data_IF_749665894786
#
_entry.id   IF_749665894786
#
_cell.length_a   1.000
_cell.length_b   1.000
_cell.length_c   1.000
_cell.angle_alpha   90.00
_cell.angle_beta   90.00
_cell.angle_gamma   90.00
#
_symmetry.space_group_name_H-M   'P 1'
#
loop_
_entity.id
_entity.type
_entity.pdbx_description
1 polymer ?
#
# COMPACT_ATOMS: atom_id res chain seq x y z
N UNK A 1 1.28 -0.36 51.95
CA UNK A 1 1.63 0.10 50.94
C UNK A 1 1.45 -0.78 49.59
N UNK A 2 1.62 -2.18 49.65
CA UNK A 2 1.32 -2.81 47.99
C UNK A 2 -0.14 -2.78 47.63
N UNK A 3 -0.87 -3.11 48.59
CA UNK A 3 -2.44 -3.01 48.19
C UNK A 3 -2.60 -1.90 47.41
N UNK A 4 -2.34 -0.62 48.07
CA UNK A 4 -2.69 1.05 47.50
C UNK A 4 -2.51 0.54 46.40
N UNK A 5 -0.96 0.51 45.86
CA UNK A 5 -0.45 0.91 44.26
C UNK A 5 -0.86 -0.22 43.74
N UNK A 6 -1.59 -1.10 43.95
CA UNK A 6 -2.35 -1.89 42.60
C UNK A 6 -3.63 -1.85 42.66
N UNK A 7 -4.04 -0.96 43.17
CA UNK A 7 -5.62 -0.31 42.89
C UNK A 7 -5.53 1.02 42.18
N UNK A 8 -4.59 1.55 42.62
CA UNK A 8 -4.16 2.97 41.79
C UNK A 8 -3.86 2.93 40.79
N UNK A 9 -2.67 1.34 40.17
CA UNK A 9 -2.42 1.52 38.54
C UNK A 9 -3.70 0.81 38.36
N UNK A 10 -4.43 -0.43 38.83
CA UNK A 10 -5.51 -0.38 38.02
C UNK A 10 -7.50 0.82 38.03
N UNK A 11 -6.85 1.38 38.30
CA UNK A 11 -7.90 2.44 38.49
C UNK A 11 -7.08 3.01 37.08
N UNK A 12 -5.68 3.83 37.28
CA UNK A 12 -5.27 4.40 35.84
C UNK A 12 -5.63 3.32 35.04
N UNK A 13 -5.45 2.57 34.76
CA UNK A 13 -5.79 1.04 33.32
C UNK A 13 -6.91 1.55 33.45
N UNK A 14 -8.46 1.26 34.04
CA UNK A 14 -9.20 1.49 33.80
C UNK A 14 -10.39 2.51 33.40
N UNK A 15 -9.39 3.94 33.76
CA UNK A 15 -9.90 5.49 33.20
C UNK A 15 -9.13 5.18 31.59
N UNK A 16 -8.23 4.59 31.61
CA UNK A 16 -7.28 4.94 30.23
C UNK A 16 -8.12 4.42 28.82
N UNK A 17 -8.83 3.09 29.67
CA UNK A 17 -9.79 1.91 28.36
C UNK A 17 -10.71 2.77 28.55
N UNK A 18 -11.28 2.93 29.34
CA UNK A 18 -12.96 4.34 28.84
C UNK A 18 -12.51 5.22 28.32
N UNK A 19 -11.60 5.72 28.20
CA UNK A 19 -10.93 7.23 27.23
C UNK A 19 -11.03 6.82 26.08
N UNK A 20 -10.79 5.19 25.51
CA UNK A 20 -10.42 4.99 24.14
C UNK A 20 -11.82 4.25 23.98
N UNK A 21 -12.60 3.26 24.75
CA UNK A 21 -14.03 3.06 24.59
C UNK A 21 -15.27 4.30 23.98
N UNK A 22 -14.88 5.57 24.79
CA UNK A 22 -15.46 6.79 24.37
C UNK A 22 -14.76 7.80 23.58
N UNK A 23 -13.37 7.74 23.06
CA UNK A 23 -12.93 7.98 22.08
C UNK A 23 -13.66 7.88 20.22
N UNK A 24 -14.24 9.61 20.58
CA UNK A 24 -14.56 9.54 18.68
C UNK A 24 -13.44 9.31 17.84
N UNK A 25 -11.99 10.02 18.06
CA UNK A 25 -10.63 9.89 17.67
C UNK A 25 -9.84 8.88 17.95
N UNK A 26 -8.89 8.33 17.52
CA UNK A 26 -7.34 7.41 17.36
C UNK A 26 -6.83 8.04 16.96
N UNK A 27 -5.34 8.30 18.01
CA UNK A 27 -4.45 8.89 17.16
C UNK A 27 -3.41 8.06 17.69
N UNK A 28 -3.29 6.96 16.77
CA UNK A 28 -1.49 6.45 16.99
C UNK A 28 -0.84 6.35 15.90
N UNK A 29 0.75 5.54 15.91
CA UNK A 29 1.36 5.74 14.79
C UNK A 29 0.93 4.59 14.07
N UNK A 30 0.37 3.46 14.36
CA UNK A 30 0.40 1.77 13.67
C UNK A 30 -1.51 1.30 14.27
N UNK A 31 -1.63 1.11 13.23
CA UNK A 31 -3.14 -0.20 13.44
C UNK A 31 -2.78 -1.64 12.95
N UNK A 32 -3.14 -2.49 13.79
CA UNK A 32 -2.42 -4.02 12.88
C UNK A 32 -3.91 -4.49 13.28
N UNK A 33 -4.43 -4.77 12.09
CA UNK A 33 -5.56 -6.12 12.45
C UNK A 33 -5.27 -7.36 11.58
N UNK A 34 -5.02 -8.20 12.67
CA UNK A 34 -4.32 -9.91 12.70
C UNK A 34 -5.58 -10.85 12.63
N UNK A 35 -5.18 -12.09 12.56
CA UNK A 35 -6.35 -12.97 11.84
C UNK A 35 -6.44 -14.39 13.47
N UNK A 36 -6.99 -14.62 13.40
CA UNK A 36 -6.50 -16.13 14.54
C UNK A 36 -5.32 -17.09 14.81
N UNK A 37 -4.74 -17.05 13.44
CA UNK A 37 -3.52 -17.26 13.79
C UNK A 37 -2.24 -15.73 13.83
N UNK A 38 -2.34 -14.93 13.95
CA UNK A 38 -1.43 -13.86 14.29
C UNK A 38 -1.11 -13.20 12.92
N UNK A 39 -1.68 -13.77 11.98
CA UNK A 39 -1.11 -13.17 10.68
C UNK A 39 -1.57 -11.74 10.32
N UNK A 40 -1.14 -10.33 10.33
CA UNK A 40 -1.90 -9.17 9.89
C UNK A 40 -2.36 -9.47 8.74
N UNK A 41 -3.57 -8.92 8.62
CA UNK A 41 -4.38 -8.50 7.42
C UNK A 41 -4.54 -7.22 6.29
N UNK A 42 -4.46 -6.19 7.81
CA UNK A 42 -4.25 -5.05 7.54
C UNK A 42 -3.41 -4.00 7.97
N UNK A 43 -2.82 -3.10 7.51
CA UNK A 43 -1.72 -2.56 8.68
C UNK A 43 -1.95 -0.74 7.93
N UNK A 44 -2.32 -0.20 8.83
CA UNK A 44 -2.88 1.31 8.56
C UNK A 44 -1.68 1.76 9.27
N UNK A 45 -0.81 2.50 8.73
CA UNK A 45 0.53 3.33 9.70
C UNK A 45 1.28 4.87 9.24
N UNK A 46 1.47 5.68 10.02
CA UNK A 46 2.23 6.80 8.95
C UNK A 46 3.30 6.82 8.36
N UNK A 47 3.96 5.43 8.71
CA UNK A 47 5.06 5.45 8.02
C UNK A 47 5.10 3.18 7.77
N UNK A 48 4.35 2.91 6.64
CA UNK A 48 3.98 2.00 6.48
C UNK A 48 5.77 1.02 6.67
N UNK A 49 5.28 -0.37 7.07
CA UNK A 49 5.97 -1.23 7.17
C UNK A 49 6.88 -1.53 6.08
N UNK A 50 7.99 -2.49 6.08
CA UNK A 50 8.78 -2.99 4.66
C UNK A 50 7.51 -3.87 4.63
N UNK A 51 7.34 -4.29 3.13
CA UNK A 51 6.87 -5.50 2.53
C UNK A 51 7.35 -7.42 2.90
N UNK A 52 6.35 -7.73 3.17
CA UNK A 52 6.66 -8.69 3.64
C UNK A 52 6.07 -9.90 2.35
N UNK A 53 7.08 -11.01 2.07
CA UNK A 53 6.54 -12.24 1.44
C UNK A 53 6.42 -13.74 2.25
N UNK A 54 5.55 -14.16 1.92
CA UNK A 54 5.69 -15.61 2.92
C UNK A 54 6.00 -15.04 4.53
N UNK A 55 4.83 -14.02 5.20
CA UNK A 55 5.52 -13.33 6.49
C UNK A 55 6.91 -12.50 6.63
N UNK A 56 7.71 -13.13 5.27
CA UNK A 56 9.13 -12.49 5.68
C UNK A 56 9.43 -10.82 4.83
N UNK A 57 9.98 -10.42 5.83
CA UNK A 57 10.34 -8.77 5.06
C UNK A 57 11.23 -9.37 3.69
N UNK A 58 10.95 -8.34 2.83
CA UNK A 58 12.08 -8.49 1.53
C UNK A 58 13.29 -7.46 1.82
N UNK A 59 14.73 -7.72 1.04
CA UNK A 59 15.25 -7.27 1.21
C UNK A 59 15.01 -5.36 0.67
N UNK A 60 13.97 -4.89 0.73
CA UNK A 60 14.47 -3.21 0.24
C UNK A 60 13.88 -2.70 1.84
N UNK A 61 14.80 -1.29 1.44
CA UNK A 61 13.81 -0.37 2.41
C UNK A 61 12.51 -0.18 3.02
N UNK A 62 12.43 0.07 4.12
CA UNK A 62 11.07 0.21 4.69
C UNK A 62 10.64 1.55 3.69
N UNK A 63 9.29 1.43 3.34
CA UNK A 63 8.48 2.89 2.59
C UNK A 63 8.73 3.71 3.33
N UNK A 64 9.12 5.15 2.94
CA UNK A 64 8.93 5.98 2.96
C UNK A 64 7.83 6.91 2.92
N UNK A 65 6.20 6.24 3.41
CA UNK A 65 5.09 6.56 2.82
C UNK A 65 4.14 6.30 3.95
N UNK A 66 3.01 7.06 3.93
CA UNK A 66 1.83 6.75 4.85
C UNK A 66 0.66 5.76 4.11
N UNK A 67 -0.16 5.17 5.00
CA UNK A 67 -1.27 5.00 4.42
C UNK A 67 -1.55 3.04 4.86
N UNK A 68 -1.94 2.36 4.18
CA UNK A 68 -2.94 0.99 4.48
C UNK A 68 -1.55 -0.38 3.56
N UNK A 69 -1.28 -1.47 4.46
CA UNK A 69 -1.00 -2.32 3.62
C UNK A 69 -1.99 -3.95 3.81
N UNK A 70 -2.64 -4.25 2.80
CA UNK A 70 -3.56 -5.68 3.04
C UNK A 70 -2.55 -6.80 2.38
N UNK A 71 -3.24 -7.98 3.14
CA UNK A 71 -2.30 -9.50 3.41
C UNK A 71 -3.00 -10.18 3.43
N UNK A 72 -2.33 -11.33 2.77
CA UNK A 72 -2.83 -12.38 2.78
C UNK A 72 -2.53 -13.60 3.71
N UNK A 73 -3.61 -14.43 3.93
CA UNK A 73 -2.89 -15.72 4.82
C UNK A 73 -2.07 -16.04 4.98
N UNK A 74 -0.95 -16.09 4.22
CA UNK A 74 0.77 -16.20 4.59
C UNK A 74 1.36 -15.06 4.75
N UNK A 75 0.50 -14.14 5.27
CA UNK A 75 1.61 -12.70 5.28
C UNK A 75 1.97 -12.29 4.27
N UNK A 76 1.64 -12.69 3.01
CA UNK A 76 2.18 -12.18 1.86
C UNK A 76 1.61 -10.13 1.67
N UNK A 77 2.13 -9.47 1.65
CA UNK A 77 1.73 -8.23 1.00
C UNK A 77 0.61 -8.43 -0.56
N UNK A 78 -0.34 -8.22 -0.55
CA UNK A 78 -1.35 -7.91 -1.99
C UNK A 78 -1.36 -6.10 -2.03
N UNK A 79 -0.37 -5.31 -1.97
CA UNK A 79 -0.38 -4.15 -2.00
C UNK A 79 -1.29 -3.29 -1.15
N UNK A 80 -1.62 -2.36 -1.62
CA UNK A 80 -1.96 -1.21 -0.41
C UNK A 80 -2.63 0.30 -1.13
N UNK A 81 -2.81 0.89 -0.05
CA UNK A 81 -2.74 2.63 -0.53
C UNK A 81 -1.79 3.58 0.07
N UNK A 82 -1.14 4.59 -0.37
CA UNK A 82 -0.68 5.45 0.41
C UNK A 82 -0.28 6.97 -0.36
N UNK A 83 0.76 8.04 0.07
CA UNK A 83 1.09 9.01 0.39
C UNK A 83 2.15 8.62 0.26
N UNK A 84 3.42 9.23 -0.85
CA UNK A 84 4.81 9.22 -0.03
C UNK A 84 5.24 10.72 0.53
N UNK A 85 6.03 10.29 1.46
CA UNK A 85 6.78 11.44 1.75
C UNK A 85 7.14 12.49 1.46
N UNK A 86 7.90 11.95 0.39
CA UNK A 86 9.07 12.83 -0.60
C UNK A 86 8.22 13.38 -1.82
N UNK A 87 8.00 12.18 -3.22
CA UNK A 87 7.39 12.61 -4.36
C UNK A 87 5.75 12.31 -3.84
N UNK A 88 5.16 13.26 -3.36
CA UNK A 88 3.83 13.04 -2.57
C UNK A 88 2.76 13.13 -3.34
N UNK A 89 2.61 11.73 -4.06
CA UNK A 89 1.83 10.99 -5.13
C UNK A 89 0.77 10.39 -3.93
N UNK A 90 -0.59 10.17 -4.33
CA UNK A 90 -1.05 9.17 -3.95
C UNK A 90 -1.25 8.20 -5.02
N UNK A 91 -1.01 6.68 -4.15
CA UNK A 91 -1.26 5.39 -5.43
C UNK A 91 -1.99 4.44 -4.08
N UNK A 92 -2.98 3.59 -5.22
CA UNK A 92 -3.32 2.05 -4.86
C UNK A 92 -2.61 1.62 -5.76
N UNK A 93 -1.64 0.44 -5.20
CA UNK A 93 -1.46 -1.39 -5.98
C UNK A 93 -1.99 -2.29 -5.27
N UNK A 94 -2.24 -2.98 -6.48
CA UNK A 94 -2.11 -4.59 -5.46
C UNK A 94 -1.34 -5.31 -6.36
N UNK A 95 -1.26 -6.69 -5.47
CA UNK A 95 -0.04 -7.61 -6.27
C UNK A 95 -0.24 -8.95 -6.49
N UNK A 96 -0.17 -9.74 -6.76
CA UNK A 96 0.11 -11.37 -7.21
C UNK A 96 -0.01 -12.04 -5.68
N UNK A 97 -0.05 -12.80 -5.60
CA UNK A 97 -0.13 -13.95 -4.68
C UNK A 97 1.46 -14.72 -4.54
N UNK A 98 1.33 -15.50 -3.30
CA UNK A 98 2.71 -15.41 -2.88
C UNK A 98 3.14 -17.20 -4.37
N UNK A 99 2.60 -17.40 -4.91
CA UNK A 99 2.45 -18.36 -6.21
C UNK A 99 3.36 -17.19 -7.28
N UNK A 100 3.47 -16.12 -7.39
CA UNK A 100 3.49 -15.10 -8.17
C UNK A 100 4.76 -14.23 -7.50
N UNK A 101 5.36 -14.68 -6.61
CA UNK A 101 6.18 -13.84 -5.82
C UNK A 101 5.73 -12.09 -5.35
N UNK A 102 4.65 -11.87 -5.35
CA UNK A 102 3.77 -10.65 -4.73
C UNK A 102 4.47 -9.49 -5.87
N UNK A 103 4.20 -10.04 -7.22
CA UNK A 103 4.33 -9.40 -8.43
C UNK A 103 3.18 -8.04 -8.23
N UNK A 104 3.59 -6.63 -8.49
CA UNK A 104 2.50 -5.56 -8.69
C UNK A 104 2.04 -5.64 -9.98
N UNK A 105 0.53 -6.05 -9.65
CA UNK A 105 -0.31 -6.16 -11.35
C UNK A 105 -1.47 -5.38 -11.43
N UNK A 106 -1.74 -4.54 -10.68
CA UNK A 106 -1.77 -3.33 -10.91
C UNK A 106 -1.85 -1.84 -10.06
N UNK A 107 -1.55 -0.94 -10.49
CA UNK A 107 -1.09 0.66 -9.83
C UNK A 107 -2.03 1.53 -10.22
N UNK A 108 -2.92 2.25 -9.35
CA UNK A 108 -3.66 3.57 -9.96
C UNK A 108 -2.76 4.47 -9.04
N UNK A 109 -2.30 5.48 -10.27
CA UNK A 109 -1.48 6.71 -9.44
C UNK A 109 -1.98 8.00 -9.57
N UNK A 110 -2.65 8.98 -8.65
CA UNK A 110 -1.84 10.16 -8.71
C UNK A 110 -1.16 11.37 -8.33
N UNK A 111 -0.95 11.98 -9.20
CA UNK A 111 0.44 12.79 -9.45
C UNK A 111 0.02 14.12 -8.27
N UNK A 112 1.39 14.33 -7.58
CA UNK A 112 1.03 15.50 -6.99
C UNK A 112 0.81 16.88 -7.98
N UNK A 113 1.15 17.17 -9.05
CA UNK A 113 1.32 18.55 -9.83
C UNK A 113 -0.19 18.03 -10.67
N UNK A 114 -0.73 17.25 -10.49
CA UNK A 114 -2.52 17.05 -10.89
C UNK A 114 -1.99 15.61 -11.86
N UNK A 115 -3.38 15.59 -12.78
CA UNK A 115 -3.07 14.14 -13.50
C UNK A 115 -3.52 12.88 -12.78
N UNK A 116 -3.96 11.98 -13.27
CA UNK A 116 -3.48 10.47 -13.11
C UNK A 116 -3.51 9.28 -14.08
N UNK A 117 -2.78 7.88 -13.59
CA UNK A 117 -2.82 6.99 -14.52
C UNK A 117 -3.41 5.46 -13.98
N UNK A 118 -3.62 4.80 -14.32
CA UNK A 118 -4.05 3.23 -14.05
C UNK A 118 -3.09 2.20 -15.16
N UNK A 119 -2.66 1.49 -14.30
CA UNK A 119 -1.61 0.76 -15.11
C UNK A 119 -2.34 -0.47 -14.51
N UNK A 120 -2.55 -1.70 -15.31
CA UNK A 120 -2.54 -3.54 -15.09
C UNK A 120 -1.33 -4.28 -16.08
N UNK A 121 -0.77 -5.17 -15.33
CA UNK A 121 0.47 -5.69 -15.62
C UNK A 121 -0.16 -7.79 -15.59
N UNK A 122 -0.03 -8.31 -16.79
CA UNK A 122 -0.54 -9.53 -16.70
C UNK A 122 1.32 -10.19 -16.43
N UNK A 123 1.95 -9.84 -16.09
CA UNK A 123 3.89 -9.76 -16.44
C UNK A 123 4.60 -9.88 -17.20
N UNK A 124 3.99 -10.16 -18.70
CA UNK A 124 4.81 -9.50 -20.16
C UNK A 124 4.37 -8.43 -20.72
N UNK A 125 2.87 -7.86 -20.68
CA UNK A 125 2.06 -7.43 -21.12
C UNK A 125 1.37 -5.88 -20.21
N UNK A 126 1.00 -4.75 -20.30
CA UNK A 126 0.19 -3.93 -19.66
C UNK A 126 -0.68 -3.20 -20.56
N UNK A 127 -1.75 -3.00 -19.89
CA UNK A 127 -2.62 -2.08 -20.32
C UNK A 127 -2.37 -0.59 -19.36
N UNK A 128 -2.02 0.25 -19.88
CA UNK A 128 -1.73 1.87 -19.46
C UNK A 128 -2.71 3.01 -19.59
N UNK A 129 -3.65 3.62 -18.78
CA UNK A 129 -4.52 4.93 -19.65
C UNK A 129 -4.47 5.63 -18.38
N UNK A 130 -4.65 6.50 -18.93
CA UNK A 130 -4.51 8.24 -17.75
C UNK A 130 -4.79 9.62 -17.94
N UNK A 131 -4.80 10.44 -18.13
CA UNK A 131 -4.76 12.00 -18.47
C UNK A 131 -3.39 12.76 -17.05
N UNK A 132 -2.42 13.13 -18.26
CA UNK A 132 -1.03 13.82 -17.30
C UNK A 132 -0.92 14.70 -18.52
N UNK A 133 -1.21 16.21 -18.03
CA UNK A 133 -1.64 16.81 -19.28
C UNK A 133 -2.78 16.87 -20.82
N UNK A 134 -2.26 15.64 -21.05
CA UNK A 134 -3.28 14.98 -22.19
C UNK A 134 -3.77 13.71 -21.91
N UNK A 135 -4.94 13.45 -22.51
CA UNK A 135 -5.62 11.90 -22.28
C UNK A 135 -4.51 10.99 -23.44
N UNK A 136 -4.31 9.43 -22.34
CA UNK A 136 -3.56 8.70 -23.23
C UNK A 136 -3.99 7.48 -22.93
N UNK A 137 -3.86 6.41 -23.72
CA UNK A 137 -4.10 5.03 -24.18
C UNK A 137 -2.49 4.30 -24.26
N UNK A 138 -2.43 2.95 -23.23
CA UNK A 138 -1.04 2.61 -24.22
C UNK A 138 -1.41 1.23 -23.84
N UNK A 139 -1.29 0.22 -24.81
CA UNK A 139 -1.29 -1.02 -24.38
C UNK A 139 0.36 -1.66 -24.80
N UNK A 140 0.51 -2.62 -24.27
CA UNK A 140 2.15 -3.76 -24.52
C UNK A 140 1.60 -4.76 -24.51
N UNK A 141 2.35 -5.81 -25.31
CA UNK A 141 2.55 -7.16 -25.09
C UNK A 141 3.79 -7.32 -25.30
N UNK A 142 4.31 -7.39 -24.57
CA UNK A 142 5.84 -8.28 -23.62
C UNK A 142 6.26 -6.60 -24.12
N UNK A 143 7.65 -6.01 -25.33
CA UNK A 143 8.10 -4.81 -25.40
C UNK A 143 7.78 -4.08 -26.63
N UNK A 144 6.31 -4.73 -27.37
CA UNK A 144 5.72 -4.37 -28.62
C UNK A 144 5.13 -3.70 -28.24
N UNK A 145 4.56 -2.27 -28.74
CA UNK A 145 3.60 -1.28 -28.55
C UNK A 145 2.47 -2.20 -29.72
N UNK A 146 1.16 -2.66 -29.27
CA UNK A 146 0.17 -3.02 -29.88
C UNK A 146 -0.86 -2.07 -30.22
N UNK A 147 -1.09 -0.85 -29.18
CA UNK A 147 -1.70 0.03 -29.20
C UNK A 147 -1.06 1.62 -28.56
N UNK A 148 -1.25 2.60 -28.99
CA UNK A 148 -0.80 4.07 -28.30
C UNK A 148 -1.76 4.74 -28.91
N UNK A 149 -2.61 5.71 -28.02
CA UNK A 149 -3.20 6.96 -28.53
C UNK A 149 -2.96 7.59 -26.89
N UNK A 150 -2.22 9.05 -27.68
CA UNK A 150 -1.36 9.34 -28.74
C UNK A 150 -0.52 8.61 -28.30
N UNK A 151 0.14 8.30 -30.18
CA UNK A 151 1.20 7.22 -30.79
C UNK A 151 2.69 7.91 -29.96
N UNK A 152 2.77 8.55 -29.14
CA UNK A 152 3.58 9.55 -28.61
C UNK A 152 3.29 9.75 -27.46
N UNK A 153 3.32 9.21 -26.89
CA UNK A 153 2.91 9.43 -25.19
C UNK A 153 3.91 8.73 -24.06
N UNK A 154 4.12 9.23 -22.55
CA UNK A 154 4.82 9.19 -22.12
C UNK A 154 5.43 7.79 -21.57
N UNK A 155 4.70 6.38 -22.33
CA UNK A 155 4.73 4.90 -21.87
C UNK A 155 5.00 4.35 -23.25
N UNK A 156 4.87 4.96 -24.62
CA UNK A 156 5.54 4.40 -25.56
C UNK A 156 7.01 4.47 -25.54
N UNK A 157 7.87 5.74 -24.97
CA UNK A 157 9.51 5.84 -25.12
C UNK A 157 9.98 4.80 -23.71
N UNK A 158 9.17 4.49 -22.80
CA UNK A 158 9.55 3.58 -21.66
C UNK A 158 9.62 2.16 -22.20
N UNK A 159 9.21 1.62 -23.01
CA UNK A 159 9.16 0.09 -23.67
C UNK A 159 10.88 -0.46 -24.04
N UNK A 160 11.47 1.19 -24.30
CA UNK A 160 13.03 0.80 -24.96
C UNK A 160 14.13 0.42 -24.12
N UNK A 161 14.36 0.17 -22.87
CA UNK A 161 15.51 -0.25 -22.43
C UNK A 161 16.22 -1.67 -22.24
#
# INVERSE_FOLDING_TARGET
MVVVGLIGVASYQAYRLHGLETAKTLRVKEIRVYDDKGVDRVVLAGNLPQVTLNGKPRNFKPREMGGMLIYDGSGTERGGYGTMNGYANAMLSLDSGPEEQGKQVMLLLAEPGGGAFFRQWDGTGSVTMGVYEKPFLTVMDGKDVVLAKPEDNAWTKRGVK
#
